data_IF_618424480357
#
_entry.id   IF_618424480357
#
_cell.length_a   1.000
_cell.length_b   1.000
_cell.length_c   1.000
_cell.angle_alpha   90.00
_cell.angle_beta   90.00
_cell.angle_gamma   90.00
#
_symmetry.space_group_name_H-M   'P 1'
#
loop_
_entity.id
_entity.type
_entity.pdbx_description
1 polymer ?
#
# COMPACT_ATOMS: atom_id res chain seq x y z
N UNK A 1 41.39 43.42 45.01
CA UNK A 1 42.39 42.56 44.20
C UNK A 1 41.66 40.78 44.08
N UNK A 2 41.45 40.46 42.73
CA UNK A 2 40.94 38.81 42.64
C UNK A 2 40.09 38.24 42.98
N UNK A 3 39.54 37.36 41.98
CA UNK A 3 38.78 36.90 40.70
C UNK A 3 37.82 35.76 40.60
N UNK A 4 37.25 35.84 40.20
CA UNK A 4 36.35 34.74 39.50
C UNK A 4 36.33 33.16 40.35
N UNK A 5 35.39 32.74 39.97
CA UNK A 5 34.67 31.86 38.74
C UNK A 5 33.76 31.08 39.16
N UNK A 6 32.51 31.52 38.71
CA UNK A 6 31.12 30.62 38.49
C UNK A 6 31.32 29.32 38.38
N UNK A 7 30.94 28.47 38.31
CA UNK A 7 30.29 27.04 38.29
C UNK A 7 29.09 26.92 38.37
N UNK A 8 28.31 26.73 37.29
CA UNK A 8 26.51 26.30 37.07
C UNK A 8 26.83 24.91 36.65
N UNK A 9 26.80 24.14 36.89
CA UNK A 9 26.53 23.03 36.59
C UNK A 9 25.16 22.65 36.22
N UNK A 10 24.70 22.69 35.16
CA UNK A 10 23.66 22.04 34.61
C UNK A 10 23.57 20.79 34.40
N UNK A 11 22.90 19.84 35.59
CA UNK A 11 22.50 18.57 35.00
C UNK A 11 21.13 18.71 34.16
N UNK A 12 21.49 18.59 33.09
CA UNK A 12 20.20 18.39 31.94
C UNK A 12 19.79 16.71 31.92
N UNK A 13 18.85 16.24 32.49
CA UNK A 13 17.92 15.42 32.62
C UNK A 13 17.38 15.62 31.13
N UNK A 14 17.62 15.34 30.23
CA UNK A 14 16.67 14.66 28.92
C UNK A 14 16.33 13.79 28.90
N UNK A 15 14.96 13.66 29.71
CA UNK A 15 13.95 11.89 29.69
C UNK A 15 13.85 12.32 27.95
N UNK A 16 14.86 11.21 27.52
CA UNK A 16 14.41 10.34 26.00
C UNK A 16 13.36 9.56 26.76
N UNK A 17 12.59 10.17 26.83
CA UNK A 17 11.30 9.10 26.40
C UNK A 17 11.06 7.70 25.19
N UNK A 18 12.26 7.12 24.87
CA UNK A 18 12.18 6.30 23.39
C UNK A 18 10.36 6.09 23.39
N UNK A 19 9.77 6.67 23.05
CA UNK A 19 8.49 6.08 22.79
C UNK A 19 8.73 5.22 21.36
N UNK A 20 8.85 3.66 22.25
CA UNK A 20 9.01 2.41 21.51
C UNK A 20 7.16 2.60 20.67
N UNK A 21 7.00 3.22 19.75
CA UNK A 21 5.60 3.00 19.05
C UNK A 21 6.39 1.35 18.57
N UNK A 22 5.37 0.66 19.36
CA UNK A 22 5.17 -0.97 19.30
C UNK A 22 3.96 -0.56 17.52
N UNK A 23 4.70 -0.81 16.51
CA UNK A 23 4.22 -1.05 15.33
C UNK A 23 3.20 -2.10 15.82
N UNK A 24 1.57 -1.33 15.53
CA UNK A 24 0.74 -2.59 15.67
C UNK A 24 0.71 -3.12 14.41
N UNK A 25 1.10 -4.73 14.55
CA UNK A 25 0.67 -5.55 13.15
C UNK A 25 -0.12 -5.30 12.46
N UNK A 26 0.70 -4.74 10.93
CA UNK A 26 -0.54 -4.46 9.59
C UNK A 26 -1.66 -5.48 9.59
N UNK A 27 -2.43 -4.50 9.57
CA UNK A 27 -3.93 -5.49 9.87
C UNK A 27 -4.45 -6.52 8.23
N UNK A 28 -3.53 -5.60 7.32
CA UNK A 28 -3.15 -6.47 6.10
C UNK A 28 -2.58 -5.50 5.17
N UNK A 29 -2.05 -6.01 3.90
CA UNK A 29 -0.82 -5.59 3.48
C UNK A 29 -1.14 -5.68 1.58
N UNK A 30 -0.72 -4.80 1.14
CA UNK A 30 -1.61 -4.80 -0.32
C UNK A 30 -0.36 -5.08 -1.13
N UNK A 31 -0.43 -6.43 -2.09
CA UNK A 31 0.76 -6.53 -3.07
C UNK A 31 0.02 -6.44 -4.86
N UNK A 32 1.00 -5.82 -5.67
CA UNK A 32 0.57 -5.63 -6.75
C UNK A 32 1.48 -6.17 -7.79
N UNK A 33 1.00 -6.30 -9.06
CA UNK A 33 1.69 -7.54 -9.50
C UNK A 33 1.51 -7.36 -11.30
N UNK A 34 1.35 -8.35 -12.13
CA UNK A 34 2.02 -8.01 -13.76
C UNK A 34 2.68 -7.13 -14.02
N UNK A 35 3.77 -6.39 -13.06
CA UNK A 35 5.16 -5.21 -13.66
C UNK A 35 5.30 -5.99 -14.41
N UNK A 36 5.74 -5.39 -15.96
CA UNK A 36 6.30 -5.99 -16.64
C UNK A 36 7.31 -6.77 -16.64
N UNK A 37 7.95 -7.82 -17.78
CA UNK A 37 9.24 -8.48 -17.61
C UNK A 37 10.16 -7.50 -17.53
N UNK A 38 11.49 -7.61 -16.67
CA UNK A 38 12.63 -6.61 -16.13
C UNK A 38 13.16 -6.29 -17.58
N UNK A 39 13.18 -6.76 -18.14
CA UNK A 39 13.53 -7.29 -19.64
C UNK A 39 13.15 -6.78 -20.74
N UNK A 40 12.12 -5.94 -20.65
CA UNK A 40 11.15 -5.21 -22.05
C UNK A 40 11.27 -3.56 -21.98
N UNK A 41 12.34 -2.97 -22.07
CA UNK A 41 11.80 -1.56 -21.87
C UNK A 41 11.26 -0.51 -22.79
N UNK A 42 9.84 -1.53 -23.51
CA UNK A 42 9.05 -0.49 -24.68
C UNK A 42 7.66 -1.06 -24.38
N UNK A 43 7.20 -1.05 -23.23
CA UNK A 43 6.01 -1.50 -22.84
C UNK A 43 4.92 -0.39 -22.03
N UNK A 44 4.14 0.36 -22.05
CA UNK A 44 4.07 1.20 -21.38
C UNK A 44 3.43 0.45 -19.90
N UNK A 45 3.73 0.85 -18.96
CA UNK A 45 3.07 0.55 -17.59
C UNK A 45 1.84 0.10 -17.66
N UNK A 46 1.81 -0.85 -17.45
CA UNK A 46 0.41 -1.86 -17.20
C UNK A 46 0.16 -2.80 -15.91
N UNK A 47 -0.09 -2.34 -14.53
CA UNK A 47 0.46 -3.16 -13.02
C UNK A 47 -1.36 -3.35 -13.35
N UNK A 48 -1.44 -4.94 -13.86
CA UNK A 48 -2.85 -5.75 -14.05
C UNK A 48 -3.31 -6.14 -12.65
N UNK A 49 -2.75 -6.33 -11.90
CA UNK A 49 -3.22 -7.03 -10.69
C UNK A 49 -2.71 -6.67 -9.15
N UNK A 50 -4.01 -6.37 -8.27
CA UNK A 50 -3.77 -6.63 -6.56
C UNK A 50 -4.26 -7.30 -5.95
N UNK A 51 -3.57 -7.96 -4.95
CA UNK A 51 -4.04 -8.69 -4.00
C UNK A 51 -3.74 -8.16 -2.81
N UNK A 52 -4.55 -8.21 -1.71
CA UNK A 52 -4.85 -7.54 -0.06
C UNK A 52 -5.16 -8.69 0.91
N UNK A 53 -3.57 -8.94 1.40
CA UNK A 53 -3.85 -10.02 2.74
C UNK A 53 -3.63 -10.11 3.84
N UNK A 54 -4.31 -10.38 4.65
CA UNK A 54 -3.76 -10.15 6.13
C UNK A 54 -2.71 -10.51 6.96
N UNK A 55 -1.52 -10.50 5.67
CA UNK A 55 -0.14 -10.59 6.99
C UNK A 55 0.88 -10.41 5.70
N UNK A 56 2.17 -10.73 6.16
CA UNK A 56 3.26 -10.19 5.07
C UNK A 56 4.50 -11.20 5.93
N UNK A 57 5.60 -11.43 5.47
CA UNK A 57 5.79 -12.07 4.07
C UNK A 57 4.57 -13.08 3.40
N UNK A 58 4.95 -12.52 1.81
CA UNK A 58 3.88 -13.92 1.73
C UNK A 58 4.69 -14.89 1.10
N UNK A 59 4.04 -16.50 0.62
CA UNK A 59 4.86 -17.40 -0.21
C UNK A 59 3.53 -17.56 -1.07
N UNK A 60 4.46 -17.95 -2.62
CA UNK A 60 4.01 -18.34 -3.43
C UNK A 60 2.76 -19.41 -3.47
N UNK A 61 2.76 -20.15 -2.65
CA UNK A 61 1.58 -20.98 -2.39
C UNK A 61 0.40 -20.45 -1.59
N UNK A 62 0.47 -19.01 -0.80
CA UNK A 62 -0.36 -18.07 -0.36
C UNK A 62 -1.32 -17.37 -1.53
N UNK A 63 -0.29 -16.82 -2.25
CA UNK A 63 -0.92 -16.22 -3.91
C UNK A 63 -1.84 -17.03 -4.72
N UNK A 64 -3.27 -16.14 -4.88
CA UNK A 64 -4.30 -16.91 -5.29
C UNK A 64 -3.96 -16.53 -6.62
N UNK A 65 -5.55 -16.45 -7.70
CA UNK A 65 -5.50 -15.21 -8.21
C UNK A 65 -4.97 -14.06 -8.41
N UNK A 66 -5.17 -12.95 -8.70
CA UNK A 66 -4.99 -11.73 -8.64
C UNK A 66 -6.14 -11.22 -9.45
N UNK A 67 -6.40 -10.57 -8.58
CA UNK A 67 -7.76 -9.70 -8.91
C UNK A 67 -7.00 -8.35 -9.94
N UNK A 68 -8.04 -8.66 -11.11
CA UNK A 68 -7.45 -8.19 -12.07
C UNK A 68 -8.46 -6.63 -11.94
N UNK A 69 -7.16 -5.28 -11.35
CA UNK A 69 -7.81 -4.09 -11.38
C UNK A 69 -7.39 -3.04 -12.26
N UNK A 70 -8.04 -2.63 -13.72
CA UNK A 70 -7.62 -2.06 -14.61
C UNK A 70 -7.38 -0.25 -14.31
N UNK A 71 -6.41 0.22 -14.52
CA UNK A 71 -6.19 1.41 -14.87
C UNK A 71 -7.27 2.08 -15.61
N UNK A 72 -8.20 3.30 -14.46
CA UNK A 72 -8.77 4.34 -15.22
C UNK A 72 -7.98 4.91 -16.51
N UNK A 73 -8.36 5.35 -17.74
CA UNK A 73 -7.91 5.85 -18.44
C UNK A 73 -7.56 7.46 -17.69
N UNK A 74 -7.96 7.79 -17.05
CA UNK A 74 -8.12 9.48 -16.18
C UNK A 74 -7.72 9.63 -14.87
N UNK A 75 -6.71 8.70 -14.17
CA UNK A 75 -5.74 8.34 -13.08
C UNK A 75 -7.29 8.96 -11.96
N UNK A 76 -8.20 8.39 -12.32
CA UNK A 76 -10.04 8.30 -11.06
C UNK A 76 -9.94 7.11 -10.79
N UNK A 77 -10.10 6.62 -9.71
CA UNK A 77 -10.67 5.22 -9.38
C UNK A 77 -11.66 4.97 -8.72
N UNK A 78 -13.17 6.27 -9.23
CA UNK A 78 -14.12 6.37 -8.19
C UNK A 78 -14.99 5.78 -9.09
N UNK A 79 -14.94 5.11 -10.38
CA UNK A 79 -16.09 4.20 -10.98
C UNK A 79 -15.36 2.34 -11.36
N UNK A 80 -14.16 2.76 -10.82
CA UNK A 80 -13.74 0.71 -11.40
C UNK A 80 -11.94 1.18 -11.06
N UNK A 81 -11.38 0.17 -10.88
CA UNK A 81 -9.79 0.24 -11.42
C UNK A 81 -9.03 1.11 -10.05
N UNK A 82 -7.62 1.67 -10.70
CA UNK A 82 -7.11 1.69 -9.39
C UNK A 82 -6.36 2.79 -10.39
N UNK A 83 -6.22 4.32 -9.29
CA UNK A 83 -5.12 5.28 -9.91
C UNK A 83 -4.20 5.56 -8.82
N UNK A 84 -2.94 6.11 -9.11
CA UNK A 84 -1.92 6.53 -8.84
C UNK A 84 -0.75 8.05 -8.95
N UNK A 85 -0.86 8.80 -8.03
CA UNK A 85 0.23 9.72 -8.41
C UNK A 85 1.76 9.05 -8.30
N UNK A 86 2.39 9.59 -9.25
CA UNK A 86 4.44 8.79 -8.52
C UNK A 86 4.64 7.17 -9.14
N UNK A 87 3.24 6.80 -9.61
CA UNK A 87 3.58 5.44 -10.09
C UNK A 87 4.29 5.42 -11.61
N UNK A 88 5.73 5.97 -11.54
CA UNK A 88 6.10 6.36 -13.08
C UNK A 88 7.21 5.30 -13.37
N UNK A 89 7.90 4.69 -12.53
CA UNK A 89 8.75 3.95 -12.45
C UNK A 89 8.75 2.36 -12.76
N UNK A 90 9.78 2.04 -13.77
CA UNK A 90 9.17 0.74 -14.46
C UNK A 90 8.84 -0.59 -13.23
N UNK A 91 9.85 -0.90 -11.82
CA UNK A 91 9.48 -1.18 -10.92
C UNK A 91 8.35 -0.85 -10.11
N UNK A 92 7.57 -1.37 -9.27
CA UNK A 92 6.73 -1.30 -8.31
C UNK A 92 7.60 -0.91 -6.87
N UNK A 93 8.80 -1.19 -6.90
CA UNK A 93 9.71 -1.16 -5.38
C UNK A 93 10.10 0.32 -5.90
N UNK A 94 10.29 0.89 -7.11
CA UNK A 94 11.15 2.24 -7.42
C UNK A 94 9.62 3.30 -7.60
N UNK A 95 8.50 3.31 -7.18
CA UNK A 95 7.40 4.22 -6.75
C UNK A 95 7.42 5.17 -6.13
N UNK A 96 7.40 6.62 -6.17
CA UNK A 96 7.60 7.61 -5.63
C UNK A 96 5.54 7.62 -5.07
N UNK A 97 5.27 6.89 -4.68
CA UNK A 97 3.59 7.08 -4.59
C UNK A 97 3.24 8.17 -4.08
N UNK A 98 2.37 9.50 -4.36
CA UNK A 98 2.06 10.47 -3.82
C UNK A 98 0.22 10.27 -3.40
N UNK A 99 -0.38 9.40 -4.13
CA UNK A 99 -1.63 8.83 -3.77
C UNK A 99 -1.89 7.72 -4.49
N UNK A 100 -2.52 6.67 -3.67
CA UNK A 100 -3.30 5.35 -4.68
C UNK A 100 -4.42 5.50 -4.28
N UNK A 101 -5.12 5.50 -5.21
CA UNK A 101 -6.90 5.37 -4.69
C UNK A 101 -6.75 3.81 -5.55
N UNK A 102 -7.84 3.18 -4.78
CA UNK A 102 -8.55 1.76 -5.27
C UNK A 102 -10.07 1.97 -5.29
N UNK A 103 -10.52 1.84 -6.36
CA UNK A 103 -11.68 1.14 -6.37
C UNK A 103 -12.59 0.31 -5.43
N UNK A 104 -12.99 0.61 -4.20
CA UNK A 104 -13.80 -0.40 -3.70
C UNK A 104 -15.44 -0.33 -3.67
N UNK A 105 -16.43 -0.15 -4.41
CA UNK A 105 -17.42 -0.53 -4.69
C UNK A 105 -18.06 -2.06 -4.61
N UNK A 106 -18.97 -1.81 -4.84
CA UNK A 106 -19.12 -3.76 -4.43
C UNK A 106 -19.21 -4.72 -5.56
N UNK A 107 -18.92 -3.97 -6.74
CA UNK A 107 -18.51 -4.75 -7.79
C UNK A 107 -17.06 -4.24 -8.02
N UNK A 108 -15.99 -3.72 -7.33
CA UNK A 108 -14.70 -3.55 -7.54
C UNK A 108 -14.19 -4.73 -8.33
N UNK A 109 -14.30 -6.05 -7.89
CA UNK A 109 -14.08 -7.03 -8.29
C UNK A 109 -15.26 -8.11 -9.30
N UNK A 110 -14.69 -8.13 -9.92
CA UNK A 110 -15.86 -9.38 -10.91
C UNK A 110 -17.07 -8.35 -11.44
N UNK A 111 -17.21 -7.02 -12.00
CA UNK A 111 -18.07 -6.46 -12.57
C UNK A 111 -18.70 -6.67 -13.24
N UNK A 112 -18.34 -8.03 -14.32
CA UNK A 112 -18.55 -8.53 -15.93
C UNK A 112 -19.41 -9.81 -15.20
N UNK A 113 -19.02 -10.58 -14.17
CA UNK A 113 -19.57 -11.50 -13.41
C UNK A 113 -20.73 -11.47 -12.39
N UNK A 114 -21.39 -12.96 -12.31
CA UNK A 114 -22.63 -13.33 -11.40
C UNK A 114 -22.43 -12.82 -10.05
N UNK A 115 -21.37 -12.86 -9.54
CA UNK A 115 -20.61 -12.50 -7.84
C UNK A 115 -19.82 -11.05 -8.62
N UNK A 116 -20.31 -10.34 -8.20
CA UNK A 116 -19.41 -8.80 -8.04
C UNK A 116 -19.24 -8.66 -6.68
N UNK A 117 -17.75 -8.17 -5.62
CA UNK A 117 -17.84 -8.01 -4.33
C UNK A 117 -16.81 -7.03 -4.55
N UNK A 118 -17.17 -6.14 -3.24
CA UNK A 118 -15.81 -5.24 -3.01
C UNK A 118 -14.36 -5.90 -2.43
N UNK A 119 -13.52 -4.75 -2.66
CA UNK A 119 -11.74 -5.08 -1.97
C UNK A 119 -11.87 -5.59 -0.91
N UNK A 120 -12.76 -4.61 0.29
CA UNK A 120 -12.89 -4.71 1.63
C UNK A 120 -14.09 -5.25 2.45
N UNK A 121 -14.20 -5.87 3.23
CA UNK A 121 -15.48 -6.16 3.96
C UNK A 121 -16.81 -5.26 4.05
N UNK A 122 -16.58 -4.16 3.51
CA UNK A 122 -17.57 -3.11 3.27
C UNK A 122 -17.25 -1.79 1.98
N UNK A 123 -17.92 -1.77 1.18
CA UNK A 123 -18.14 -0.89 0.22
C UNK A 123 -18.03 0.30 0.36
N UNK A 124 -17.05 1.26 0.30
CA UNK A 124 -17.05 2.75 0.29
C UNK A 124 -16.54 3.57 -0.95
N UNK A 125 -17.29 3.22 -2.13
CA UNK A 125 -17.04 3.83 -3.24
C UNK A 125 -15.22 3.57 -3.41
N UNK A 126 -14.26 4.85 -3.17
CA UNK A 126 -13.10 4.62 -3.05
C UNK A 126 -12.46 4.45 -1.75
N UNK A 127 -11.01 4.21 -1.52
CA UNK A 127 -10.20 4.10 -0.64
C UNK A 127 -8.64 4.94 -1.32
N UNK A 128 -8.47 5.89 -1.05
CA UNK A 128 -6.93 6.49 -1.33
C UNK A 128 -6.20 6.64 0.06
N UNK A 129 -4.79 6.24 -0.77
CA UNK A 129 -4.06 6.54 0.15
C UNK A 129 -2.83 8.00 -0.14
N UNK A 130 -2.92 8.87 1.15
CA UNK A 130 -2.40 9.83 0.68
C UNK A 130 -1.10 9.65 1.53
N UNK A 131 0.05 9.99 0.92
CA UNK A 131 1.45 10.25 0.88
C UNK A 131 1.80 11.42 2.66
N UNK A 132 2.07 11.20 3.76
CA UNK A 132 2.23 12.17 4.49
C UNK A 132 3.14 12.97 5.11
N UNK A 133 4.41 11.26 5.38
CA UNK A 133 5.79 11.75 5.36
C UNK A 133 6.88 10.98 5.25
N UNK A 134 7.81 10.85 3.95
CA UNK A 134 8.57 9.74 3.74
C UNK A 134 7.43 8.59 2.95
N UNK A 135 7.74 7.05 3.87
CA UNK A 135 6.82 6.18 3.19
C UNK A 135 5.58 6.20 4.13
N UNK A 136 5.13 6.88 5.00
CA UNK A 136 3.87 7.22 5.55
C UNK A 136 2.45 7.73 4.82
N UNK A 137 1.92 6.73 5.05
CA UNK A 137 0.25 7.17 4.30
C UNK A 137 -0.67 6.88 5.18
N UNK A 138 -1.58 8.14 4.79
CA UNK A 138 -2.99 8.16 5.69
C UNK A 138 -4.02 7.33 4.25
N UNK A 139 -4.92 6.28 4.75
CA UNK A 139 -5.84 5.90 4.42
C UNK A 139 -7.22 6.44 4.55
N UNK A 140 -7.96 6.47 3.59
CA UNK A 140 -9.14 7.62 3.78
C UNK A 140 -10.26 7.03 2.67
N UNK A 141 -11.62 6.95 3.13
CA UNK A 141 -12.47 7.17 2.27
C UNK A 141 -13.00 7.76 1.28
N UNK A 142 -13.98 7.84 0.20
CA UNK A 142 -14.52 8.79 -0.73
C UNK A 142 -15.17 10.33 -0.04
N UNK A 143 -15.22 9.95 1.04
CA UNK A 143 -15.84 11.34 1.87
C UNK A 143 -14.65 11.94 2.55
N UNK A 144 -13.60 11.77 2.50
CA UNK A 144 -12.23 11.67 3.47
C UNK A 144 -12.31 11.76 4.17
N UNK A 145 -13.18 10.54 4.98
CA UNK A 145 -12.84 10.45 6.50
C UNK A 145 -11.78 9.21 6.31
N UNK A 146 -11.14 9.31 7.96
CA UNK A 146 -9.61 8.63 8.25
C UNK A 146 -10.24 6.98 8.11
N UNK A 147 -9.38 6.29 7.27
CA UNK A 147 -9.62 4.96 7.92
C UNK A 147 -8.94 4.11 8.68
N UNK A 148 -7.53 4.32 8.17
CA UNK A 148 -6.39 4.15 8.79
C UNK A 148 -5.22 4.51 8.41
N UNK A 149 -3.93 4.23 8.46
CA UNK A 149 -2.27 4.19 8.05
C UNK A 149 -1.70 2.85 7.34
N UNK A 150 -0.83 3.65 6.01
CA UNK A 150 -0.55 2.42 5.89
C UNK A 150 1.33 2.89 5.92
N UNK A 151 2.05 1.88 5.41
CA UNK A 151 3.76 2.45 5.25
C UNK A 151 4.06 1.60 4.05
N UNK A 152 4.96 2.10 3.14
CA UNK A 152 5.58 1.57 2.07
C UNK A 152 7.10 0.78 3.10
N UNK A 153 6.85 -0.67 2.51
CA UNK A 153 8.26 -1.24 2.85
C UNK A 153 9.60 -0.31 2.54
N UNK A 154 10.35 -0.30 2.68
CA UNK A 154 11.88 0.07 2.44
C UNK A 154 12.89 -0.96 1.54
N UNK A 155 12.71 -1.98 1.88
CA UNK A 155 13.09 -3.16 1.29
C UNK A 155 11.86 -3.96 0.99
N UNK A 156 10.64 -4.05 -0.14
CA UNK A 156 9.57 -4.35 -0.47
C UNK A 156 9.72 -5.63 -0.95
N UNK A 157 9.50 -6.96 -0.25
CA UNK A 157 9.30 -8.26 -1.12
C UNK A 157 8.87 -8.21 -2.18
N UNK A 158 9.72 -9.10 -3.28
CA UNK A 158 9.69 -9.11 -4.96
C UNK A 158 9.28 -10.88 -4.68
N UNK A 159 8.74 -11.09 -5.25
CA UNK A 159 8.21 -12.80 -5.26
C UNK A 159 7.67 -13.22 -7.17
N UNK A 160 8.46 -14.06 -7.59
CA UNK A 160 7.73 -14.71 -8.98
C UNK A 160 7.43 -16.01 -8.59
N UNK A 161 6.50 -15.77 -8.55
CA UNK A 161 5.16 -16.86 -8.80
C UNK A 161 4.28 -17.43 -10.30
N UNK A 162 5.33 -17.30 -11.11
CA UNK A 162 4.63 -17.19 -12.49
C UNK A 162 4.33 -19.20 -12.74
N UNK A 163 4.36 -19.84 -12.09
CA UNK A 163 4.12 -20.88 -11.91
C UNK A 163 2.31 -21.54 -11.35
N UNK A 164 1.92 -20.56 -10.71
CA UNK A 164 0.74 -20.29 -10.29
C UNK A 164 -0.03 -19.52 -10.31
N UNK A 165 0.28 -18.14 -11.14
CA UNK A 165 -0.36 -17.15 -11.03
C UNK A 165 0.41 -16.68 -12.60
N UNK A 166 -0.49 -15.69 -13.80
CA UNK A 166 0.46 -15.95 -15.09
C UNK A 166 1.05 -14.45 -15.05
N UNK A 167 1.29 -14.13 -13.81
CA UNK A 167 2.31 -12.74 -13.49
C UNK A 167 3.67 -12.70 -13.19
N UNK A 168 4.66 -12.51 -14.06
CA UNK A 168 6.04 -12.53 -13.62
C UNK A 168 6.87 -11.93 -11.95
N UNK A 169 5.97 -10.93 -11.76
CA UNK A 169 6.55 -10.41 -10.38
C UNK A 169 5.34 -10.02 -9.50
N UNK A 170 5.28 -10.19 -8.07
CA UNK A 170 3.95 -9.78 -6.86
C UNK A 170 5.36 -8.85 -6.32
N UNK A 171 5.41 -7.99 -5.78
CA UNK A 171 5.78 -6.70 -5.32
C UNK A 171 4.31 -6.44 -3.79
N UNK A 172 5.16 -6.38 -2.75
CA UNK A 172 4.57 -5.69 -1.79
C UNK A 172 4.59 -4.42 -1.49
N UNK A 173 3.88 -3.74 -1.85
CA UNK A 173 3.28 -2.22 -2.12
C UNK A 173 3.26 -1.48 -0.44
N UNK A 174 2.38 -2.09 0.53
CA UNK A 174 1.67 -1.17 1.39
C UNK A 174 1.45 -2.22 2.52
N UNK A 175 1.74 -1.84 3.87
CA UNK A 175 1.38 -2.63 4.88
C UNK A 175 0.61 -1.38 5.64
N UNK A 176 -0.93 -1.94 6.14
CA UNK A 176 -1.69 -1.01 6.59
C UNK A 176 -2.56 -1.75 8.03
N UNK A 177 -2.48 -0.36 8.68
CA UNK A 177 -3.76 -0.63 9.96
C UNK A 177 -5.22 0.59 9.58
N UNK A 178 -5.65 -0.67 10.07
CA UNK A 178 -7.40 0.23 9.37
C UNK A 178 -8.56 -0.34 10.02
N UNK A 179 -9.97 0.59 10.16
CA UNK A 179 -10.82 0.40 10.62
C UNK A 179 -11.56 -1.34 9.15
N UNK A 180 -11.04 -1.22 7.68
CA UNK A 180 -11.57 -2.30 6.99
C UNK A 180 -10.52 -3.20 7.27
N UNK A 181 -11.31 -4.28 6.58
CA UNK A 181 -10.89 -5.88 6.74
C UNK A 181 -10.92 -6.70 5.41
N UNK A 182 -9.96 -7.07 4.73
CA UNK A 182 -10.08 -7.67 3.24
C UNK A 182 -11.14 -8.14 3.19
N UNK A 183 -11.46 -8.26 2.48
CA UNK A 183 -13.11 -9.41 1.54
C UNK A 183 -11.92 -10.50 1.59
N UNK A 184 -13.14 -11.38 2.39
CA UNK A 184 -12.66 -12.94 2.60
C UNK A 184 -12.47 -14.10 1.49
N UNK A 185 -13.57 -13.34 0.78
CA UNK A 185 -14.15 -13.79 -0.46
C UNK A 185 -12.90 -13.64 -1.91
N UNK A 186 -11.94 -12.65 -2.00
CA UNK A 186 -10.45 -12.76 -2.31
C UNK A 186 -9.22 -13.14 -2.30
#
# INVERSE_FOLDING_TARGET
MQQNTTTTTILGLAATTAILLNGAAADFTIYLGNTNEIDNPGISFSAAGMQVHDHAPLDCSEVSDMVTISTPSDNDASSGGWACDGCNADAVRDWDVQRFEMYNGDDAVGSETDNPIPLFSSATGSVTLYQTDGTNYDMRDSDDNLLGTCTRPEDPQEMDCSEVIAATFLTHAFSCTSDLTPNAEL
#
